data_IF_602831718443
#
_entry.id   IF_602831718443
#
_cell.length_a   1.000
_cell.length_b   1.000
_cell.length_c   1.000
_cell.angle_alpha   90.00
_cell.angle_beta   90.00
_cell.angle_gamma   90.00
#
_symmetry.space_group_name_H-M   'P 1'
#
loop_
_entity.id
_entity.type
_entity.pdbx_description
1 polymer ?
#
# COMPACT_ATOMS: atom_id res chain seq x y z
N UNK A 1 22.44 -15.02 -6.26
CA UNK A 1 21.95 -14.17 -4.89
C UNK A 1 23.05 -12.89 -5.60
N UNK A 2 22.52 -11.87 -5.04
CA UNK A 2 23.17 -10.78 -5.63
C UNK A 2 23.73 -10.10 -4.25
N UNK A 3 24.92 -9.52 -3.98
CA UNK A 3 25.24 -8.95 -2.95
C UNK A 3 26.11 -7.83 -3.69
N UNK A 4 25.77 -6.39 -2.62
CA UNK A 4 26.46 -5.46 -2.74
C UNK A 4 27.50 -5.36 -1.51
N UNK A 5 28.84 -5.22 -2.15
CA UNK A 5 29.89 -5.21 -1.66
C UNK A 5 31.22 -3.91 -1.36
N UNK A 6 32.10 -3.64 -0.58
CA UNK A 6 33.20 -3.17 -0.41
C UNK A 6 34.76 -3.84 -1.05
N UNK A 7 35.12 -3.22 -1.66
CA UNK A 7 36.48 -3.37 -1.62
C UNK A 7 37.40 -2.65 -0.24
N UNK A 8 38.33 -3.71 0.17
CA UNK A 8 38.51 -3.43 1.73
C UNK A 8 40.20 -3.92 1.79
N UNK A 9 41.11 -3.89 2.37
CA UNK A 9 42.45 -4.28 2.52
C UNK A 9 42.50 -4.65 3.66
N UNK A 10 42.76 -6.00 4.16
CA UNK A 10 42.52 -6.41 5.47
C UNK A 10 44.04 -5.90 6.02
N UNK A 11 44.06 -5.44 7.48
CA UNK A 11 45.06 -4.62 8.01
C UNK A 11 46.01 -5.90 8.22
N UNK A 12 45.94 -7.02 8.82
CA UNK A 12 46.51 -8.38 8.60
C UNK A 12 47.42 -8.71 7.80
N UNK A 13 46.34 -9.06 6.86
CA UNK A 13 46.61 -10.04 5.57
C UNK A 13 47.58 -9.37 4.31
N UNK A 14 47.02 -7.63 4.79
CA UNK A 14 47.62 -7.31 3.43
C UNK A 14 46.79 -7.38 1.93
N UNK A 15 45.79 -8.28 2.19
CA UNK A 15 45.00 -8.65 1.02
C UNK A 15 43.98 -7.98 0.71
N UNK A 16 43.41 -8.02 -0.33
CA UNK A 16 41.98 -7.36 -1.08
C UNK A 16 41.25 -8.44 -0.46
N UNK A 17 40.07 -7.57 0.46
CA UNK A 17 39.10 -8.27 0.58
C UNK A 17 37.42 -7.62 0.20
N UNK A 18 36.55 -8.19 0.14
CA UNK A 18 35.60 -7.93 0.13
C UNK A 18 34.42 -7.85 0.98
N UNK A 19 34.00 -7.25 1.95
CA UNK A 19 33.36 -7.03 3.41
C UNK A 19 31.95 -6.73 2.68
N UNK A 20 30.65 -7.35 2.57
CA UNK A 20 29.43 -7.44 2.07
C UNK A 20 28.92 -6.38 2.67
N UNK A 21 27.64 -5.69 2.15
CA UNK A 21 26.73 -4.58 2.70
C UNK A 21 25.46 -4.93 2.71
N UNK A 22 25.37 -5.90 1.46
CA UNK A 22 24.13 -5.76 1.83
C UNK A 22 23.55 -7.37 0.63
N UNK A 23 22.58 -7.99 1.09
CA UNK A 23 22.48 -8.90 0.61
C UNK A 23 20.83 -8.63 -0.44
N UNK A 24 20.28 -9.27 -1.73
CA UNK A 24 19.71 -9.29 -2.63
C UNK A 24 18.31 -10.71 -1.84
N UNK A 25 17.78 -10.64 -1.11
CA UNK A 25 16.71 -11.58 -0.71
C UNK A 25 15.56 -11.26 -1.85
N UNK A 26 15.05 -10.42 -2.91
CA UNK A 26 14.14 -10.97 -3.73
C UNK A 26 14.57 -9.95 -4.43
N UNK A 27 13.48 -9.61 -6.24
CA UNK A 27 14.27 -8.65 -6.63
C UNK A 27 14.08 -7.19 -6.43
N UNK A 28 13.30 -6.73 -5.62
CA UNK A 28 13.12 -5.70 -5.02
C UNK A 28 13.55 -5.39 -3.67
N UNK A 29 13.93 -6.55 -2.92
CA UNK A 29 14.31 -6.41 -0.96
C UNK A 29 15.93 -6.66 -0.92
N UNK A 30 16.43 -5.40 -0.44
CA UNK A 30 17.61 -5.81 0.41
C UNK A 30 17.98 -5.72 1.49
N UNK A 31 18.70 -6.26 2.05
CA UNK A 31 19.05 -7.08 3.34
C UNK A 31 20.33 -5.78 3.66
N UNK A 32 20.41 -5.34 4.42
CA UNK A 32 21.93 -4.39 4.88
C UNK A 32 22.58 -5.73 5.74
N UNK A 33 23.46 -5.74 5.50
CA UNK A 33 24.50 -7.51 6.68
C UNK A 33 25.50 -7.10 5.91
N UNK A 34 26.78 -6.93 7.20
CA UNK A 34 27.99 -6.59 7.10
C UNK A 34 28.99 -7.84 7.43
N UNK A 35 28.29 -8.86 7.76
CA UNK A 35 28.62 -9.84 8.80
C UNK A 35 29.72 -10.57 7.45
N UNK A 36 29.65 -10.34 6.40
CA UNK A 36 30.59 -11.47 5.33
C UNK A 36 31.23 -10.91 4.75
N UNK A 37 32.87 -11.47 4.68
CA UNK A 37 33.69 -11.19 4.08
C UNK A 37 34.59 -12.09 3.09
N UNK A 38 34.67 -12.06 1.76
CA UNK A 38 34.94 -12.72 1.09
C UNK A 38 36.39 -12.22 0.36
N UNK A 39 37.31 -13.44 0.31
CA UNK A 39 38.97 -13.18 -0.07
C UNK A 39 38.82 -12.59 -1.63
N UNK A 40 39.13 -11.75 -2.09
CA UNK A 40 38.77 -11.53 -3.47
C UNK A 40 40.89 -12.10 -4.10
N UNK A 41 40.37 -12.39 -5.82
CA UNK A 41 41.49 -13.27 -5.98
C UNK A 41 42.97 -11.70 -6.43
N UNK A 42 43.99 -12.02 -5.91
CA UNK A 42 45.10 -10.97 -6.09
C UNK A 42 45.03 -9.67 -7.62
N UNK A 43 44.56 -10.33 -8.55
CA UNK A 43 44.50 -9.41 -9.72
C UNK A 43 43.48 -8.80 -10.05
N UNK A 44 43.00 -8.54 -9.16
CA UNK A 44 41.64 -7.76 -9.00
C UNK A 44 41.97 -6.24 -9.50
N UNK A 45 41.99 -5.43 -10.35
CA UNK A 45 42.28 -3.91 -10.60
C UNK A 45 41.37 -2.47 -9.86
N UNK A 46 40.74 -4.14 -8.99
CA UNK A 46 39.85 -2.63 -7.79
C UNK A 46 40.31 -1.98 -6.71
N UNK A 47 40.32 -0.87 -6.66
CA UNK A 47 40.98 0.39 -5.62
C UNK A 47 40.11 -0.24 -4.15
N UNK A 48 40.79 0.36 -3.44
CA UNK A 48 40.05 0.34 -2.05
C UNK A 48 39.38 1.06 -1.74
N UNK A 49 37.89 0.95 -1.21
CA UNK A 49 36.91 1.74 -1.05
C UNK A 49 35.87 1.44 -2.03
N UNK A 50 36.08 0.96 -3.01
CA UNK A 50 34.93 0.75 -4.42
C UNK A 50 33.58 0.20 -3.80
N UNK A 51 32.91 -0.01 -4.16
CA UNK A 51 31.58 -0.27 -4.39
C UNK A 51 31.49 -1.24 -5.42
N UNK A 52 31.20 -2.93 -5.40
CA UNK A 52 30.69 -3.70 -5.99
C UNK A 52 29.76 -4.75 -5.78
N UNK A 53 29.15 -5.10 -7.17
CA UNK A 53 27.89 -6.04 -7.22
C UNK A 53 28.29 -7.16 -7.22
N UNK A 54 28.15 -8.21 -6.53
CA UNK A 54 28.77 -9.37 -6.56
C UNK A 54 27.89 -10.14 -6.59
N UNK A 55 27.71 -11.13 -7.92
CA UNK A 55 26.91 -11.95 -8.24
C UNK A 55 27.34 -13.50 -7.57
N UNK A 56 26.60 -14.18 -6.77
CA UNK A 56 26.74 -15.53 -6.55
C UNK A 56 25.89 -16.91 -6.57
N UNK A 57 26.59 -17.98 -6.99
CA UNK A 57 26.04 -19.13 -7.20
C UNK A 57 25.58 -19.71 -5.84
N UNK A 58 24.63 -20.85 -5.83
CA UNK A 58 23.82 -21.57 -4.88
C UNK A 58 25.20 -22.17 -4.42
N UNK A 59 26.50 -22.68 -4.59
CA UNK A 59 27.09 -23.33 -4.22
C UNK A 59 28.36 -22.29 -3.37
N UNK A 60 28.14 -20.74 -3.51
CA UNK A 60 28.76 -19.50 -3.08
C UNK A 60 30.20 -19.37 -3.69
N UNK A 61 30.30 -20.30 -5.00
CA UNK A 61 31.23 -19.01 -5.62
C UNK A 61 30.58 -18.01 -6.38
N UNK A 62 31.89 -17.17 -6.91
CA UNK A 62 31.57 -16.06 -7.19
C UNK A 62 31.82 -16.00 -8.75
N UNK A 63 30.32 -15.72 -9.21
CA UNK A 63 29.95 -16.02 -10.68
C UNK A 63 30.08 -14.03 -11.47
N UNK A 64 30.30 -13.34 -11.10
CA UNK A 64 30.29 -12.07 -11.46
C UNK A 64 30.61 -11.00 -10.34
N UNK A 65 31.62 -9.81 -11.13
CA UNK A 65 31.49 -8.81 -9.95
C UNK A 65 31.65 -7.61 -11.09
N UNK A 66 30.87 -6.43 -10.58
CA UNK A 66 30.58 -5.19 -11.21
C UNK A 66 30.94 -4.14 -10.55
N UNK A 67 31.09 -3.12 -10.93
CA UNK A 67 30.99 -1.40 -10.41
C UNK A 67 29.57 -1.33 -9.70
N UNK A 68 29.22 -1.20 -8.18
CA UNK A 68 27.61 -0.26 -8.19
C UNK A 68 27.50 0.20 -8.58
N UNK A 69 28.49 1.27 -9.42
CA UNK A 69 28.03 2.77 -9.67
C UNK A 69 26.73 3.35 -10.03
N UNK A 70 26.42 2.52 -11.25
CA UNK A 70 25.63 2.89 -12.44
C UNK A 70 24.20 2.48 -11.65
N UNK A 71 24.40 0.95 -11.07
CA UNK A 71 23.33 0.80 -10.14
C UNK A 71 22.97 1.57 -9.11
N UNK A 72 23.68 1.75 -8.12
CA UNK A 72 23.43 2.81 -7.04
C UNK A 72 22.82 4.15 -7.77
N UNK A 73 23.37 5.00 -9.08
CA UNK A 73 22.81 6.00 -9.59
C UNK A 73 21.31 5.34 -9.91
N UNK A 74 20.67 4.03 -10.40
CA UNK A 74 19.67 4.12 -11.13
C UNK A 74 18.83 4.35 -9.72
N UNK A 75 19.45 3.72 -8.53
CA UNK A 75 18.28 3.60 -7.40
C UNK A 75 18.10 4.76 -6.69
N UNK A 76 19.11 5.59 -6.68
CA UNK A 76 18.76 6.87 -6.35
C UNK A 76 17.96 7.89 -7.05
N UNK A 77 17.65 7.39 -8.71
CA UNK A 77 16.77 8.07 -9.59
C UNK A 77 15.88 7.15 -9.24
N UNK A 78 15.79 6.01 -9.14
CA UNK A 78 13.86 5.55 -9.11
C UNK A 78 13.61 5.44 -7.92
N UNK A 79 13.96 5.76 -6.58
CA UNK A 79 13.28 5.86 -5.20
C UNK A 79 13.99 7.63 -4.67
N UNK A 80 14.70 8.33 -5.35
CA UNK A 80 15.15 9.65 -4.55
C UNK A 80 14.90 10.70 -5.47
N UNK A 81 14.93 10.89 -6.62
CA UNK A 81 13.97 11.50 -7.70
C UNK A 81 12.30 11.98 -7.33
N UNK A 82 12.06 12.71 -8.09
CA UNK A 82 10.60 13.61 -7.77
C UNK A 82 9.22 12.30 -8.02
N UNK A 83 9.67 11.31 -8.55
CA UNK A 83 8.82 10.32 -9.23
C UNK A 83 8.71 9.19 -8.12
N UNK A 84 9.34 8.97 -7.26
CA UNK A 84 9.69 8.37 -6.19
C UNK A 84 8.48 8.24 -5.09
N UNK A 85 8.01 7.55 -4.98
CA UNK A 85 6.90 6.94 -3.55
C UNK A 85 7.52 7.43 -2.44
N UNK A 86 7.33 8.55 -2.25
CA UNK A 86 7.79 9.28 -0.77
C UNK A 86 6.80 9.12 0.08
N UNK A 87 7.21 8.23 1.74
CA UNK A 87 6.30 8.54 2.86
C UNK A 87 5.35 9.23 3.00
N UNK A 88 5.58 10.62 2.32
CA UNK A 88 4.77 11.87 2.33
C UNK A 88 3.23 11.67 1.12
N UNK A 89 3.49 11.31 0.13
CA UNK A 89 2.90 11.11 -1.11
C UNK A 89 1.77 9.95 -0.52
N UNK A 90 2.15 9.02 0.24
CA UNK A 90 1.81 7.57 0.91
C UNK A 90 0.56 7.88 1.48
N UNK A 91 1.18 9.10 2.33
CA UNK A 91 0.78 9.56 3.55
C UNK A 91 -0.77 10.56 3.29
N UNK A 92 -0.69 11.26 2.14
CA UNK A 92 -1.22 11.96 1.67
C UNK A 92 -2.88 11.43 0.29
N UNK A 93 -2.28 10.13 0.13
CA UNK A 93 -2.79 10.03 -0.43
C UNK A 93 -3.95 8.82 0.54
N UNK A 94 -3.32 8.23 1.71
CA UNK A 94 -4.17 7.71 3.01
C UNK A 94 -5.06 8.75 3.48
N UNK A 95 -4.63 10.14 3.72
CA UNK A 95 -5.64 11.25 4.14
C UNK A 95 -6.64 11.66 3.23
N UNK A 96 -6.80 11.18 1.98
CA UNK A 96 -7.46 11.26 0.92
C UNK A 96 -8.42 10.11 0.63
N UNK A 97 -7.98 9.10 0.99
CA UNK A 97 -8.58 8.02 1.34
C UNK A 97 -10.04 7.82 2.50
N UNK A 98 -9.47 8.36 3.48
CA UNK A 98 -9.83 8.56 4.94
C UNK A 98 -11.20 9.70 4.62
N UNK A 99 -10.70 10.70 3.86
CA UNK A 99 -11.48 11.63 4.01
C UNK A 99 -13.31 11.27 2.83
N UNK A 100 -12.86 10.48 1.84
CA UNK A 100 -13.47 9.80 1.21
C UNK A 100 -14.62 8.82 1.89
N UNK A 101 -14.11 8.44 2.64
CA UNK A 101 -14.91 7.41 3.81
C UNK A 101 -15.49 7.61 4.44
N UNK A 102 -15.00 8.95 4.78
CA UNK A 102 -15.49 9.95 6.09
C UNK A 102 -16.88 10.04 5.29
N UNK A 103 -16.89 11.01 3.95
CA UNK A 103 -17.87 11.47 3.09
C UNK A 103 -18.92 10.42 2.64
N UNK A 104 -18.68 9.10 2.71
CA UNK A 104 -19.28 8.14 2.08
C UNK A 104 -20.07 7.70 2.91
N UNK A 105 -19.48 7.46 4.07
CA UNK A 105 -20.34 7.09 5.57
C UNK A 105 -21.42 8.52 6.11
N UNK A 106 -21.23 9.71 6.02
CA UNK A 106 -22.00 10.76 6.22
C UNK A 106 -23.05 10.76 5.24
N UNK A 107 -22.80 10.22 4.00
CA UNK A 107 -24.31 10.53 2.77
C UNK A 107 -24.90 9.35 3.14
N UNK A 108 -24.60 8.10 3.21
CA UNK A 108 -25.11 6.68 3.98
C UNK A 108 -25.76 7.07 5.23
N UNK A 109 -25.43 7.64 5.88
CA UNK A 109 -26.35 8.14 7.38
C UNK A 109 -27.26 8.87 7.22
N UNK A 110 -26.95 9.98 6.23
CA UNK A 110 -28.17 10.84 5.47
C UNK A 110 -29.10 10.31 4.77
N UNK A 111 -28.54 9.67 3.92
CA UNK A 111 -29.89 8.41 3.11
C UNK A 111 -30.60 7.50 4.13
N UNK A 112 -29.98 6.78 4.77
CA UNK A 112 -30.82 6.00 5.84
C UNK A 112 -31.79 6.71 6.76
N UNK A 113 -31.41 8.29 7.03
CA UNK A 113 -32.47 8.86 8.21
C UNK A 113 -33.54 9.28 6.78
N UNK A 114 -33.56 9.94 5.58
CA UNK A 114 -34.32 9.88 4.62
C UNK A 114 -35.07 8.93 4.27
N UNK A 115 -34.95 7.81 4.11
CA UNK A 115 -35.61 6.54 4.14
C UNK A 115 -36.48 5.87 4.87
N UNK A 116 -36.10 6.41 6.39
CA UNK A 116 -37.10 6.27 7.35
C UNK A 116 -37.94 7.53 7.49
N UNK A 117 -37.35 8.57 7.43
CA UNK A 117 -38.62 9.56 6.96
C UNK A 117 -39.61 9.22 5.95
N UNK A 118 -39.22 8.38 4.85
CA UNK A 118 -40.34 8.39 3.71
C UNK A 118 -40.82 7.06 4.74
N UNK A 119 -40.74 6.18 4.91
CA UNK A 119 -41.47 5.15 5.27
C UNK A 119 -42.21 5.38 6.75
N UNK A 120 -42.14 6.03 7.49
CA UNK A 120 -42.90 6.62 8.95
C UNK A 120 -43.85 7.32 7.65
N UNK A 121 -43.63 8.43 6.59
CA UNK A 121 -44.88 9.29 6.07
C UNK A 121 -45.90 8.28 5.62
N UNK A 122 -44.86 7.06 4.66
CA UNK A 122 -45.87 5.99 4.23
C UNK A 122 -46.97 5.28 5.05
N UNK A 123 -46.47 5.06 6.62
CA UNK A 123 -47.46 4.29 7.39
C UNK A 123 -48.23 5.24 7.92
N UNK A 124 -48.15 6.98 7.99
CA UNK A 124 -49.52 7.99 8.31
C UNK A 124 -50.35 7.89 7.38
N UNK A 125 -49.65 7.95 6.09
CA UNK A 125 -50.58 7.75 4.98
C UNK A 125 -51.58 6.58 4.99
N UNK A 126 -51.59 5.56 5.08
CA UNK A 126 -52.02 3.77 5.50
C UNK A 126 -53.25 4.40 6.37
N UNK A 127 -52.98 4.67 7.50
CA UNK A 127 -53.50 4.99 8.57
C UNK A 127 -54.79 5.91 8.56
N UNK A 128 -54.23 6.85 7.47
CA UNK A 128 -55.66 8.28 7.07
C UNK A 128 -56.45 7.39 5.95
N UNK A 129 -55.93 6.65 4.97
CA UNK A 129 -56.37 5.92 3.94
C UNK A 129 -57.35 4.90 4.40
N UNK A 130 -57.44 3.96 5.95
CA UNK A 130 -58.08 3.14 6.06
C UNK A 130 -58.87 4.15 6.98
N UNK A 131 -58.85 5.40 7.68
CA UNK A 131 -59.53 6.36 8.45
C UNK A 131 -61.05 6.21 7.35
N UNK A 132 -60.37 6.76 6.37
CA UNK A 132 -61.40 7.06 5.58
C UNK A 132 -62.34 6.48 4.71
N UNK A 133 -61.83 4.86 4.25
CA UNK A 133 -62.32 3.92 4.14
C UNK A 133 -63.31 3.01 4.97
N UNK A 134 -63.13 3.17 6.16
CA UNK A 134 -63.77 3.08 7.40
C UNK A 134 -65.00 4.27 7.38
N UNK A 135 -65.26 5.59 7.48
CA UNK A 135 -65.79 6.66 7.26
C UNK A 135 -66.74 6.15 6.45
N UNK A 136 -66.51 6.25 4.95
CA UNK A 136 -67.24 5.97 3.48
C UNK A 136 -67.69 4.94 4.11
N UNK A 137 -67.70 3.74 4.67
CA UNK A 137 -68.41 2.66 4.84
C UNK A 137 -69.54 2.91 5.93
N UNK A 138 -69.00 3.55 6.55
CA UNK A 138 -70.15 3.92 7.84
C UNK A 138 -71.03 5.16 6.92
N UNK A 139 -70.81 5.86 6.28
CA UNK A 139 -71.87 7.15 5.67
C UNK A 139 -72.79 5.83 4.35
N UNK A 140 -71.81 5.37 3.98
CA UNK A 140 -72.75 4.71 2.68
C UNK A 140 -74.08 3.23 3.29
N UNK A 141 -73.91 3.13 5.07
CA UNK A 141 -74.79 2.60 5.90
C UNK A 141 -75.74 3.20 6.30
N UNK A 142 -75.57 4.42 6.77
CA UNK A 142 -76.34 5.49 7.01
C UNK A 142 -77.09 5.77 5.93
N UNK A 143 -76.85 5.74 4.28
CA UNK A 143 -77.41 6.58 3.51
C UNK A 143 -78.10 5.36 3.25
N UNK A 144 -78.22 4.05 3.29
CA UNK A 144 -79.42 2.94 3.16
C UNK A 144 -80.25 2.54 3.80
N UNK A 145 -79.88 3.33 5.44
CA UNK A 145 -80.84 3.12 6.16
C UNK A 145 -82.05 4.06 5.77
N UNK A 146 -81.66 5.10 5.47
CA UNK A 146 -82.56 5.90 5.56
C UNK A 146 -83.06 6.10 4.33
N UNK A 147 -82.96 5.08 2.93
CA UNK A 147 -83.95 5.11 2.07
C UNK A 147 -84.80 3.49 2.08
N UNK A 148 -84.85 3.17 3.29
CA UNK A 148 -85.45 1.63 3.73
C UNK A 148 -86.82 2.62 4.57
#
# INVERSE_FOLDING_TARGET
MLYLAQVQKNPISQQIELQTLACQTTETVWEVDKSDVFPLAKDSSLGEGVLVLVERESNGEIISIQEAKEWLLGLLQQYLTKNAINPQFVESEQNKIEQWRQEITSQNLELNRRFLEIETRREELQQLEQSLKQEKEHLEELAKKLQQ
#
